data_IF_545478833545
#
_entry.id   IF_545478833545
#
_cell.length_a   1.000
_cell.length_b   1.000
_cell.length_c   1.000
_cell.angle_alpha   90.00
_cell.angle_beta   90.00
_cell.angle_gamma   90.00
#
_symmetry.space_group_name_H-M   'P 1'
#
loop_
_entity.id
_entity.type
_entity.pdbx_description
1 polymer ?
#
# COMPACT_ATOMS: atom_id res chain seq x y z
N UNK A 1 32.70 -27.04 33.00
CA UNK A 1 31.85 -27.28 32.19
C UNK A 1 31.47 -28.80 31.44
N UNK A 2 30.15 -28.49 31.33
CA UNK A 2 29.27 -27.08 30.74
C UNK A 2 28.04 -27.13 31.93
N UNK A 3 27.42 -25.88 32.36
CA UNK A 3 26.65 -25.26 31.61
C UNK A 3 25.45 -25.32 31.49
N UNK A 4 24.52 -25.38 31.91
CA UNK A 4 22.72 -24.67 31.70
C UNK A 4 22.61 -24.00 33.02
N UNK A 5 21.96 -23.09 32.22
CA UNK A 5 21.35 -22.89 31.17
C UNK A 5 19.98 -21.96 31.69
N UNK A 6 20.04 -20.80 30.86
CA UNK A 6 18.62 -20.02 30.85
C UNK A 6 18.87 -18.38 30.45
N UNK A 7 19.30 -18.63 29.34
CA UNK A 7 18.90 -16.43 28.74
C UNK A 7 18.21 -17.27 27.65
N UNK A 8 16.72 -16.64 27.58
CA UNK A 8 16.96 -15.45 26.98
C UNK A 8 15.36 -14.44 27.42
N UNK A 9 15.91 -13.71 27.82
CA UNK A 9 15.33 -12.19 27.54
C UNK A 9 15.41 -11.42 26.34
N UNK A 10 14.12 -11.88 25.51
CA UNK A 10 14.11 -11.12 24.30
C UNK A 10 14.01 -9.47 24.46
N UNK A 11 14.65 -8.69 23.55
CA UNK A 11 13.97 -7.12 23.50
C UNK A 11 12.49 -7.24 23.12
N UNK A 12 11.56 -7.29 23.12
CA UNK A 12 10.75 -6.73 22.54
C UNK A 12 10.82 -5.77 21.15
N UNK A 13 11.48 -6.16 20.11
CA UNK A 13 11.02 -5.53 19.15
C UNK A 13 9.63 -5.26 18.70
N UNK A 14 9.17 -3.67 19.54
CA UNK A 14 8.23 -3.09 19.09
C UNK A 14 7.90 -2.48 17.72
N UNK A 15 7.10 -3.63 17.42
CA UNK A 15 6.44 -3.25 15.67
C UNK A 15 5.06 -1.84 16.05
N UNK A 16 5.96 -1.00 15.82
CA UNK A 16 5.02 0.29 16.05
C UNK A 16 4.72 0.37 14.47
N UNK A 17 3.28 -0.18 15.01
CA UNK A 17 2.33 -0.30 14.13
C UNK A 17 2.10 1.23 14.20
N UNK A 18 2.29 1.89 13.08
CA UNK A 18 1.99 3.56 13.15
C UNK A 18 0.63 3.23 12.89
N UNK A 19 -0.27 4.14 13.41
CA UNK A 19 -2.11 4.49 13.39
C UNK A 19 -1.92 5.16 12.09
N UNK A 20 -2.81 4.47 10.94
CA UNK A 20 -3.51 4.81 9.45
C UNK A 20 -3.73 6.14 9.66
N UNK A 21 -2.75 7.13 9.10
CA UNK A 21 -2.90 8.72 8.46
C UNK A 21 -4.18 9.00 8.33
N UNK A 22 -4.42 10.32 9.44
CA UNK A 22 -5.84 10.59 8.51
C UNK A 22 -6.54 11.33 6.97
N UNK A 23 -7.01 11.39 6.33
CA UNK A 23 -7.14 12.18 5.13
C UNK A 23 -6.34 12.97 5.15
N UNK A 24 -6.64 14.34 6.04
CA UNK A 24 -5.94 15.56 5.95
C UNK A 24 -4.19 15.79 6.06
N UNK A 25 -4.06 14.51 7.00
CA UNK A 25 -2.48 14.28 7.11
C UNK A 25 -1.92 13.64 6.10
N UNK A 26 -2.36 12.98 4.84
CA UNK A 26 -2.67 12.45 3.57
C UNK A 26 -2.27 13.05 2.61
N UNK A 27 -3.11 14.14 2.62
CA UNK A 27 -3.38 15.33 1.63
C UNK A 27 -2.06 16.28 1.89
N UNK A 28 -1.69 16.48 3.28
CA UNK A 28 -0.70 17.46 3.59
C UNK A 28 0.49 16.87 3.36
N UNK A 29 0.92 16.06 4.25
CA UNK A 29 2.23 15.16 4.40
C UNK A 29 2.25 13.74 3.69
N UNK A 30 1.20 13.30 3.11
CA UNK A 30 1.24 11.85 2.50
C UNK A 30 1.64 11.88 1.12
N UNK A 31 1.64 10.42 0.33
CA UNK A 31 1.40 10.26 -0.77
C UNK A 31 0.11 10.32 -1.42
N UNK A 32 -0.25 10.71 -2.64
CA UNK A 32 -1.98 10.46 -3.59
C UNK A 32 -2.42 8.88 -3.11
N UNK A 33 -1.77 8.03 -2.75
CA UNK A 33 -2.45 6.61 -2.40
C UNK A 33 -2.43 6.45 -0.83
N UNK A 34 -1.86 7.16 -0.37
CA UNK A 34 -2.31 7.23 1.51
C UNK A 34 -3.28 8.09 1.54
N UNK A 35 -4.01 9.44 0.53
CA UNK A 35 -4.83 9.80 1.13
C UNK A 35 -6.05 9.30 0.30
N UNK A 36 -6.24 8.44 -1.20
CA UNK A 36 -6.70 7.30 -1.14
C UNK A 36 -7.25 6.46 -0.21
N UNK A 37 -6.22 5.64 -0.12
CA UNK A 37 -6.36 4.55 1.38
C UNK A 37 -7.09 5.18 2.51
N UNK A 38 -6.85 6.56 2.84
CA UNK A 38 -7.08 7.02 3.79
C UNK A 38 -9.06 7.51 3.79
N UNK A 39 -9.10 7.66 2.69
CA UNK A 39 -10.51 7.89 1.62
C UNK A 39 -11.30 6.88 1.56
N UNK A 40 -10.62 5.97 1.42
CA UNK A 40 -11.19 4.03 0.85
C UNK A 40 -11.62 4.15 2.56
N UNK A 41 -11.32 4.09 3.69
CA UNK A 41 -11.34 3.64 4.84
C UNK A 41 -12.28 4.63 5.20
N UNK A 42 -12.55 5.36 5.04
CA UNK A 42 -13.41 6.77 5.52
C UNK A 42 -15.50 6.01 5.12
N UNK A 43 -14.82 5.87 3.79
CA UNK A 43 -16.21 5.52 2.89
C UNK A 43 -16.82 4.11 3.61
N UNK A 44 -15.52 3.09 3.45
CA UNK A 44 -16.00 1.94 4.11
C UNK A 44 -16.77 1.85 5.68
N UNK A 45 -16.49 2.94 6.69
CA UNK A 45 -16.79 3.33 7.61
C UNK A 45 -18.37 3.60 7.80
N UNK A 46 -18.70 4.39 6.62
CA UNK A 46 -19.64 5.46 6.48
C UNK A 46 -20.64 4.55 5.85
N UNK A 47 -20.33 3.28 5.16
CA UNK A 47 -21.10 1.92 4.67
C UNK A 47 -21.33 0.83 5.95
N UNK A 48 -20.89 0.84 7.01
CA UNK A 48 -20.50 0.11 7.31
C UNK A 48 -21.94 0.41 9.06
N UNK A 49 -21.62 1.92 8.68
CA UNK A 49 -22.96 2.96 10.28
C UNK A 49 -24.16 2.81 9.57
N UNK A 50 -24.81 2.14 10.55
CA UNK A 50 -26.40 1.71 10.65
C UNK A 50 -27.41 2.63 10.09
N UNK A 51 -26.88 4.16 10.77
CA UNK A 51 -27.50 5.04 10.40
C UNK A 51 -27.28 5.89 8.93
N UNK A 52 -26.66 5.51 8.35
CA UNK A 52 -26.52 5.78 6.77
C UNK A 52 -27.87 5.44 5.57
N UNK A 53 -27.94 6.61 5.12
CA UNK A 53 -29.42 6.27 4.38
C UNK A 53 -29.15 5.43 3.46
N UNK A 54 -29.80 4.39 2.75
CA UNK A 54 -30.09 3.67 1.78
C UNK A 54 -29.88 4.23 0.85
N UNK A 55 -30.14 5.45 0.52
CA UNK A 55 -30.01 6.41 -0.90
C UNK A 55 -28.67 6.51 -0.94
N UNK A 56 -27.64 6.90 -0.33
CA UNK A 56 -26.69 7.35 0.14
C UNK A 56 -25.11 5.75 -0.10
N UNK A 57 -25.64 4.98 0.15
CA UNK A 57 -24.74 3.74 0.46
C UNK A 57 -24.79 3.15 -1.63
N UNK A 58 -25.50 3.65 -2.28
CA UNK A 58 -25.30 3.59 -3.47
C UNK A 58 -24.58 4.84 -4.18
N UNK A 59 -24.33 5.81 -3.65
CA UNK A 59 -23.25 6.66 -3.89
C UNK A 59 -21.95 6.31 -3.37
N UNK A 60 -21.49 5.61 -2.42
CA UNK A 60 -20.38 5.88 -1.28
C UNK A 60 -20.26 4.37 -2.24
N UNK A 61 -21.02 3.36 -2.90
CA UNK A 61 -20.72 1.77 -3.20
C UNK A 61 -19.55 2.33 -4.98
N UNK A 62 -20.03 3.09 -5.48
CA UNK A 62 -19.55 4.05 -6.47
C UNK A 62 -17.86 4.41 -6.19
N UNK A 63 -18.58 5.26 -4.92
CA UNK A 63 -16.90 6.06 -4.56
C UNK A 63 -16.49 4.95 -4.42
N UNK A 64 -16.47 4.03 -3.44
CA UNK A 64 -15.47 3.11 -3.49
C UNK A 64 -14.87 2.49 -4.36
N UNK A 65 -15.58 1.98 -5.33
CA UNK A 65 -15.17 1.17 -6.40
C UNK A 65 -14.21 1.91 -7.33
N UNK A 66 -14.32 2.97 -7.83
CA UNK A 66 -13.66 3.79 -8.07
C UNK A 66 -12.04 4.46 -7.25
N UNK A 67 -12.21 4.48 -6.19
CA UNK A 67 -11.40 4.64 -5.29
C UNK A 67 -10.22 3.25 -5.33
N UNK A 68 -10.65 2.69 -5.21
CA UNK A 68 -9.94 1.12 -5.13
C UNK A 68 -9.45 0.95 -6.71
N UNK A 69 -9.91 1.16 -8.07
CA UNK A 69 -9.67 1.34 -8.85
C UNK A 69 -8.33 2.16 -9.03
N UNK A 70 -8.30 3.04 -8.54
CA UNK A 70 -7.28 4.63 -8.61
C UNK A 70 -6.07 4.07 -7.76
N UNK A 71 -6.14 3.43 -7.00
CA UNK A 71 -5.23 2.84 -5.86
C UNK A 71 -4.78 1.49 -6.49
N UNK A 72 -5.58 0.60 -7.24
CA UNK A 72 -4.76 -0.22 -8.24
C UNK A 72 -3.92 0.06 -9.20
N UNK A 73 -4.14 1.10 -9.97
CA UNK A 73 -3.82 1.69 -11.18
C UNK A 73 -2.28 2.10 -10.58
N UNK A 74 -1.97 3.17 -9.19
CA UNK A 74 -0.69 3.76 -9.03
C UNK A 74 -0.10 2.35 -8.53
N UNK A 75 -0.93 1.11 -7.91
CA UNK A 75 0.03 0.54 -7.10
C UNK A 75 0.71 -0.58 -8.34
N UNK A 76 0.21 -0.77 -9.54
CA UNK A 76 0.55 -1.36 -10.65
C UNK A 76 1.79 -0.50 -11.41
N UNK A 77 1.90 0.92 -11.33
CA UNK A 77 2.71 1.80 -11.69
C UNK A 77 3.57 2.15 -11.26
N UNK A 78 3.92 2.31 -10.26
CA UNK A 78 4.63 2.12 -9.15
C UNK A 78 5.58 0.75 -8.67
N UNK A 79 4.86 -0.56 -9.33
CA UNK A 79 5.58 -1.81 -9.62
C UNK A 79 6.24 -2.16 -10.58
N UNK A 80 5.61 -1.16 -11.96
CA UNK A 80 6.24 -1.39 -13.00
C UNK A 80 7.18 -0.19 -12.93
N UNK A 81 7.35 0.74 -12.70
CA UNK A 81 8.42 0.97 -12.48
C UNK A 81 9.52 0.95 -11.73
N UNK A 82 10.05 0.14 -10.78
CA UNK A 82 10.48 -0.91 -9.98
C UNK A 82 10.76 -1.98 -10.73
N UNK A 83 10.10 -2.45 -12.03
CA UNK A 83 10.57 -4.06 -12.63
C UNK A 83 11.05 -3.51 -14.32
N UNK A 84 11.15 -2.58 -14.51
CA UNK A 84 11.92 -1.76 -15.42
C UNK A 84 13.40 -2.09 -15.47
N UNK A 85 14.03 -2.14 -14.19
CA UNK A 85 15.40 -2.46 -14.34
C UNK A 85 15.79 -3.13 -14.04
N UNK A 86 15.70 -4.33 -15.83
CA UNK A 86 16.67 -5.47 -15.15
C UNK A 86 17.29 -5.09 -16.87
N UNK A 87 19.03 -4.39 -15.89
CA UNK A 87 19.61 -4.34 -16.83
C UNK A 87 20.32 -5.57 -17.40
N UNK A 88 19.43 -5.66 -18.46
CA UNK A 88 19.83 -6.84 -19.71
C UNK A 88 21.51 -5.99 -20.12
N UNK A 89 22.71 -6.59 -19.53
CA UNK A 89 23.69 -6.24 -20.72
C UNK A 89 23.67 -6.44 -21.88
N UNK A 90 24.12 -5.24 -22.94
CA UNK A 90 23.80 -5.05 -24.03
C UNK A 90 24.75 -5.90 -24.67
N UNK A 91 24.76 -7.54 -24.86
CA UNK A 91 25.68 -8.27 -25.40
C UNK A 91 26.32 -7.64 -26.73
N UNK A 92 27.52 -7.39 -27.05
CA UNK A 92 27.93 -6.74 -28.15
C UNK A 92 27.90 -7.50 -29.51
N UNK A 93 26.49 -7.45 -29.90
CA UNK A 93 26.76 -8.67 -30.88
C UNK A 93 27.98 -8.69 -31.84
N UNK A 94 28.56 -9.57 -31.83
CA UNK A 94 29.86 -9.93 -32.65
C UNK A 94 29.76 -10.04 -34.19
N UNK A 95 28.93 -9.29 -35.47
CA UNK A 95 28.66 -9.65 -36.63
C UNK A 95 29.76 -10.26 -37.33
N UNK A 96 30.36 -11.02 -37.37
CA UNK A 96 31.46 -11.77 -38.06
C UNK A 96 30.86 -13.25 -38.52
N UNK A 97 29.84 -13.03 -39.04
CA UNK A 97 29.26 -14.04 -40.12
C UNK A 97 29.92 -13.78 -41.84
N UNK A 98 31.19 -15.13 -41.61
CA UNK A 98 31.47 -14.92 -43.28
C UNK A 98 31.45 -16.18 -43.52
#
# INVERSE_FOLDING_TARGET
MPDTGEAPGQPAENSETKRPKTILESAENGSRIDELKAMRRRLAKAMDDPNTPARDLAALSRRQLEIGREIEAIEVAEDEDKSVIANTDDETWDGTGY
#
